data_IF_281818714703
#
_entry.id   IF_281818714703
#
_cell.length_a   1.000
_cell.length_b   1.000
_cell.length_c   1.000
_cell.angle_alpha   90.00
_cell.angle_beta   90.00
_cell.angle_gamma   90.00
#
_symmetry.space_group_name_H-M   'P 1'
#
loop_
_entity.id
_entity.type
_entity.pdbx_description
1 polymer ?
#
# COMPACT_ATOMS: atom_id res chain seq x y z
N UNK A 1 0.89 -5.32 -28.53
CA UNK A 1 0.49 -4.01 -28.44
C UNK A 1 -0.33 -3.88 -28.55
N UNK A 2 -1.48 -2.88 -27.76
CA UNK A 2 -2.79 -1.84 -28.67
C UNK A 2 -2.42 -0.86 -29.63
N UNK A 3 -3.28 -1.05 -30.45
CA UNK A 3 -2.85 0.04 -31.61
C UNK A 3 -2.55 1.31 -31.31
N UNK A 4 -3.18 1.83 -29.91
CA UNK A 4 -2.91 2.80 -28.84
C UNK A 4 -1.59 3.70 -28.12
N UNK A 5 -0.85 2.80 -28.47
CA UNK A 5 0.70 3.33 -28.18
C UNK A 5 0.81 3.18 -26.69
N UNK A 6 -0.14 2.05 -25.90
CA UNK A 6 0.04 1.84 -24.57
C UNK A 6 0.16 0.28 -24.13
N UNK A 7 0.49 0.27 -23.36
CA UNK A 7 1.24 -1.34 -22.52
C UNK A 7 0.00 -1.19 -21.44
N UNK A 8 -0.56 -2.58 -21.41
CA UNK A 8 -1.14 -2.77 -20.31
C UNK A 8 -0.33 -3.52 -18.83
N UNK A 9 -0.13 -2.64 -17.76
CA UNK A 9 0.95 -2.41 -16.91
C UNK A 9 0.32 -3.54 -15.35
N UNK A 10 -1.45 -3.39 -15.62
CA UNK A 10 -2.01 -3.78 -14.56
C UNK A 10 -3.47 -4.91 -14.84
N UNK A 11 -3.68 -5.72 -14.44
CA UNK A 11 -5.02 -6.57 -14.47
C UNK A 11 -6.03 -5.58 -13.87
N UNK A 12 -7.17 -6.03 -14.31
CA UNK A 12 -8.17 -5.60 -13.41
C UNK A 12 -8.26 -6.24 -11.66
N UNK A 13 -8.04 -7.26 -11.77
CA UNK A 13 -7.70 -7.81 -10.35
C UNK A 13 -6.97 -7.35 -9.17
N UNK A 14 -5.75 -6.49 -10.08
CA UNK A 14 -4.89 -6.28 -9.14
C UNK A 14 -4.85 -4.66 -9.35
N UNK A 15 -5.59 -4.11 -10.12
CA UNK A 15 -6.29 -2.55 -9.45
C UNK A 15 -7.03 -2.56 -8.77
N UNK A 16 -8.18 -3.20 -8.80
CA UNK A 16 -9.01 -3.72 -7.07
C UNK A 16 -8.75 -4.39 -6.24
N UNK A 17 -7.37 -4.95 -6.20
CA UNK A 17 -6.62 -5.19 -5.16
C UNK A 17 -6.43 -3.96 -4.07
N UNK A 18 -5.47 -3.03 -5.03
CA UNK A 18 -4.66 -1.67 -4.72
C UNK A 18 -6.10 -0.98 -4.11
N UNK A 19 -6.90 -0.44 -5.12
CA UNK A 19 -7.67 0.41 -4.34
C UNK A 19 -8.97 -0.68 -3.38
N UNK A 20 -9.01 -1.55 -2.56
CA UNK A 20 -9.77 -1.88 -1.74
C UNK A 20 -8.77 -1.77 -0.05
N UNK A 21 -7.43 -2.13 -0.86
CA UNK A 21 -6.43 -1.75 0.19
C UNK A 21 -6.20 -0.28 0.57
N UNK A 22 -6.07 0.34 -0.06
CA UNK A 22 -6.15 1.50 -0.21
C UNK A 22 -7.55 2.68 0.59
N UNK A 23 -8.38 2.12 0.05
CA UNK A 23 -9.87 2.48 0.79
C UNK A 23 -10.20 2.03 2.01
N UNK A 24 -10.14 0.80 2.58
CA UNK A 24 -9.69 0.60 3.70
C UNK A 24 -8.31 0.93 4.51
N UNK A 25 -7.58 1.24 4.23
CA UNK A 25 -6.51 1.66 4.85
C UNK A 25 -6.51 3.26 5.32
N UNK A 26 -7.12 3.68 4.59
CA UNK A 26 -7.73 5.39 4.54
C UNK A 26 -8.61 4.98 6.06
N UNK A 27 -9.88 4.22 6.11
CA UNK A 27 -10.99 3.88 6.37
C UNK A 27 -10.14 3.35 8.12
N UNK A 28 -9.37 2.95 8.32
CA UNK A 28 -8.51 2.16 9.09
C UNK A 28 -8.06 3.45 9.92
N UNK A 29 -7.49 4.34 9.68
CA UNK A 29 -6.32 5.17 9.76
C UNK A 29 -7.67 6.21 10.28
N UNK A 30 -8.61 6.43 9.67
CA UNK A 30 -9.72 7.69 10.27
C UNK A 30 -10.61 6.54 11.46
N UNK A 31 -10.80 5.52 11.71
CA UNK A 31 -11.48 5.19 12.61
C UNK A 31 -10.60 5.11 13.61
N UNK A 32 -9.21 4.35 13.81
CA UNK A 32 -8.34 4.36 14.71
C UNK A 32 -7.94 5.76 15.57
N UNK A 33 -7.93 6.42 14.37
CA UNK A 33 -7.72 7.65 15.49
C UNK A 33 -9.01 8.60 16.00
N UNK A 34 -9.77 8.00 15.33
CA UNK A 34 -11.05 8.45 16.34
C UNK A 34 -11.60 7.79 17.57
N UNK A 35 -10.95 6.29 17.94
CA UNK A 35 -11.16 5.22 18.87
C UNK A 35 -10.04 6.20 19.70
N UNK A 36 -9.02 6.54 19.34
CA UNK A 36 -8.36 7.66 20.53
C UNK A 36 -8.95 8.70 20.82
N UNK A 37 -8.97 9.24 22.08
CA UNK A 37 -9.74 11.02 22.09
C UNK A 37 -9.16 12.00 21.50
N UNK A 38 -9.07 12.28 20.22
CA UNK A 38 -8.15 13.06 19.41
C UNK A 38 -9.81 13.39 19.03
N UNK A 39 -10.72 12.97 18.21
CA UNK A 39 -11.33 13.85 17.55
C UNK A 39 -12.20 14.94 18.24
N UNK A 40 -13.27 14.62 19.24
CA UNK A 40 -13.63 15.40 20.26
C UNK A 40 -12.25 16.23 20.80
N UNK A 41 -10.90 16.26 21.38
CA UNK A 41 -9.96 17.01 21.29
C UNK A 41 -9.85 18.27 20.70
N UNK A 42 -9.31 17.83 19.46
CA UNK A 42 -9.22 19.14 18.28
C UNK A 42 -10.62 19.03 17.04
N UNK A 43 -11.60 18.95 17.71
CA UNK A 43 -12.63 19.31 17.47
C UNK A 43 -13.11 18.96 15.92
N UNK A 44 -12.39 18.33 15.84
CA UNK A 44 -12.89 17.31 14.74
C UNK A 44 -14.51 16.77 14.16
N UNK A 45 -15.20 16.54 15.19
CA UNK A 45 -17.02 16.51 15.70
C UNK A 45 -17.51 17.92 15.33
N UNK A 46 -17.14 18.94 15.45
CA UNK A 46 -17.41 19.96 15.11
C UNK A 46 -17.50 20.39 13.40
N UNK A 47 -16.59 20.00 12.96
CA UNK A 47 -16.94 20.10 11.25
C UNK A 47 -18.46 19.40 10.96
N UNK A 48 -19.28 20.27 10.21
CA UNK A 48 -20.57 19.71 9.50
C UNK A 48 -20.25 18.22 8.91
N UNK A 49 -21.23 17.51 8.76
CA UNK A 49 -20.99 15.93 8.54
C UNK A 49 -20.20 14.72 8.90
N UNK A 50 -19.53 15.45 10.32
CA UNK A 50 -18.46 14.63 11.11
C UNK A 50 -18.67 14.32 12.67
N UNK A 51 -20.09 15.14 12.62
CA UNK A 51 -20.42 14.85 14.11
C UNK A 51 -20.28 13.92 15.42
N UNK A 52 -20.32 12.66 14.07
CA UNK A 52 -20.74 11.19 14.89
C UNK A 52 -19.18 10.49 14.85
N UNK A 53 -17.89 11.80 14.19
CA UNK A 53 -16.50 11.30 14.53
C UNK A 53 -16.36 10.71 16.00
N UNK A 54 -16.28 11.32 16.67
CA UNK A 54 -16.37 11.29 18.12
C UNK A 54 -16.56 10.02 19.05
N UNK A 55 -17.96 9.53 18.33
CA UNK A 55 -18.47 8.44 18.37
C UNK A 55 -17.81 7.22 18.43
N UNK A 56 -17.42 7.18 19.84
CA UNK A 56 -16.39 5.57 20.04
C UNK A 56 -17.15 4.14 18.94
N UNK A 57 -18.60 4.20 19.50
CA UNK A 57 -18.92 2.97 18.85
C UNK A 57 -19.25 2.60 17.61
N UNK A 58 -19.63 4.05 16.73
CA UNK A 58 -19.17 4.45 15.54
C UNK A 58 -17.72 3.92 15.02
N UNK A 59 -17.19 4.38 15.29
CA UNK A 59 -15.80 4.44 14.95
C UNK A 59 -15.34 3.02 15.29
N UNK A 60 -15.38 2.18 16.09
CA UNK A 60 -15.41 0.97 16.47
C UNK A 60 -15.89 -0.37 15.35
N UNK A 61 -17.35 0.24 15.18
CA UNK A 61 -17.66 -0.50 14.08
C UNK A 61 -17.15 -0.25 12.56
N UNK A 62 -17.00 0.69 12.05
CA UNK A 62 -16.06 1.25 11.13
C UNK A 62 -15.24 0.59 11.02
N UNK A 63 -14.35 0.66 11.92
CA UNK A 63 -12.52 -0.25 11.95
C UNK A 63 -12.36 -1.87 11.62
N UNK A 64 -13.79 -2.08 12.42
CA UNK A 64 -13.61 -3.55 12.44
C UNK A 64 -14.26 -4.04 10.66
N UNK A 65 -15.35 -3.51 10.33
CA UNK A 65 -15.57 -3.36 8.75
C UNK A 65 -14.29 -3.28 7.98
N UNK A 66 -13.86 -1.87 8.22
CA UNK A 66 -12.62 -1.54 6.99
C UNK A 66 -11.69 -2.85 7.53
N UNK A 67 -11.31 -3.47 8.39
CA UNK A 67 -10.17 -4.45 9.10
C UNK A 67 -10.54 -6.00 8.08
N UNK A 68 -11.81 -6.43 8.40
CA UNK A 68 -12.24 -7.69 7.20
C UNK A 68 -12.02 -7.20 6.05
N UNK A 69 -12.50 -5.95 5.61
CA UNK A 69 -11.98 -5.55 4.03
C UNK A 69 -10.89 -5.78 3.83
N UNK A 70 -9.75 -5.12 4.41
CA UNK A 70 -8.04 -4.97 4.16
C UNK A 70 -8.15 -6.74 4.70
N UNK A 71 -8.31 -7.46 5.33
CA UNK A 71 -7.74 -9.39 5.69
C UNK A 71 -8.49 -9.79 4.50
N UNK A 72 -9.57 -9.68 4.03
CA UNK A 72 -9.96 -10.16 2.41
C UNK A 72 -9.03 -9.80 1.50
N UNK A 73 -8.88 -8.06 1.31
CA UNK A 73 -8.41 -7.54 -0.34
C UNK A 73 -6.76 -8.27 0.13
N UNK A 74 -5.97 -8.21 1.27
CA UNK A 74 -4.52 -8.81 1.66
C UNK A 74 -4.50 -10.58 1.21
N UNK A 75 -5.43 -11.50 1.64
CA UNK A 75 -6.07 -12.93 1.38
C UNK A 75 -5.76 -12.78 0.24
N UNK A 76 -6.98 -11.83 -0.53
CA UNK A 76 -7.01 -12.26 -2.11
C UNK A 76 -5.97 -11.31 -3.09
N UNK A 77 -5.04 -10.44 -2.45
CA UNK A 77 -3.99 -10.33 -3.18
C UNK A 77 -2.50 -11.63 -3.16
N UNK A 78 -2.27 -12.43 -2.04
CA UNK A 78 -1.62 -13.63 -1.93
C UNK A 78 -1.88 -14.50 -2.43
N UNK A 79 -3.44 -14.87 -2.58
CA UNK A 79 -3.68 -16.52 -3.15
C UNK A 79 -3.57 -16.01 -5.03
N UNK A 80 -4.26 -14.66 -5.41
CA UNK A 80 -3.63 -14.40 -6.72
C UNK A 80 -2.57 -14.57 -7.50
N UNK A 81 -1.45 -13.53 -6.87
CA UNK A 81 -0.15 -13.51 -6.97
C UNK A 81 -0.05 -14.89 -6.57
N UNK A 82 0.05 -15.76 -5.75
CA UNK A 82 0.65 -17.58 -5.02
C UNK A 82 0.10 -18.13 -6.73
N UNK A 83 -1.27 -17.77 -6.93
CA UNK A 83 -1.14 -19.08 -7.98
C UNK A 83 -0.99 -18.98 -9.20
N UNK A 84 -0.93 -17.44 -10.02
CA UNK A 84 -0.14 -16.84 -10.88
C UNK A 84 1.59 -17.13 -11.46
N UNK A 85 2.17 -17.15 -9.69
CA UNK A 85 3.11 -17.26 -9.39
C UNK A 85 3.82 -15.45 -10.16
N UNK A 86 3.34 -14.69 -10.16
CA UNK A 86 3.75 -13.02 -10.40
C UNK A 86 4.54 -12.76 -8.95
N UNK A 87 5.60 -12.75 -8.58
CA UNK A 87 6.54 -12.36 -7.88
C UNK A 87 7.01 -11.12 -7.98
N UNK A 88 6.78 -10.18 -9.36
CA UNK A 88 7.96 -9.89 -9.74
C UNK A 88 8.19 -8.37 -8.77
N UNK A 89 6.86 -7.75 -7.99
CA UNK A 89 6.95 -6.75 -7.29
C UNK A 89 8.06 -6.98 -6.04
N UNK A 90 8.18 -8.66 -5.67
CA UNK A 90 9.12 -8.81 -4.25
C UNK A 90 10.40 -8.24 -4.34
N UNK A 91 10.70 -7.76 -2.94
CA UNK A 91 12.49 -7.11 -3.14
C UNK A 91 13.31 -8.17 -3.91
N UNK A 92 14.36 -7.67 -4.21
CA UNK A 92 15.57 -8.26 -4.70
C UNK A 92 16.74 -8.41 -3.71
N UNK A 93 17.70 -9.02 -3.89
CA UNK A 93 19.73 -8.34 -3.37
C UNK A 93 19.53 -7.17 -3.74
N UNK A 94 20.06 -6.34 -3.48
CA UNK A 94 20.25 -4.57 -3.68
C UNK A 94 19.04 -3.95 -4.20
N UNK A 95 18.24 -3.76 -3.74
CA UNK A 95 17.00 -2.96 -3.92
C UNK A 95 17.14 -1.71 -3.06
N UNK A 96 17.47 -2.14 -1.76
CA UNK A 96 17.73 -0.94 -1.27
C UNK A 96 19.04 0.13 -1.57
N UNK A 97 19.80 -0.36 -2.01
CA UNK A 97 21.33 0.83 -2.75
C UNK A 97 20.56 1.09 -3.95
N UNK A 98 20.35 -0.07 -4.95
CA UNK A 98 19.80 0.84 -5.84
C UNK A 98 18.41 1.78 -5.97
N UNK A 99 17.64 1.88 -4.74
CA UNK A 99 16.56 3.15 -4.33
C UNK A 99 17.64 3.91 -4.47
N UNK A 100 18.10 3.76 -3.98
CA UNK A 100 19.28 5.48 -3.39
C UNK A 100 19.54 5.82 -4.56
N UNK A 101 20.19 4.95 -5.82
CA UNK A 101 20.64 5.40 -7.26
C UNK A 101 19.40 6.02 -7.65
N UNK A 102 18.16 5.35 -7.74
CA UNK A 102 17.00 6.05 -8.46
C UNK A 102 16.74 7.44 -7.36
N UNK A 103 16.48 7.20 -6.47
CA UNK A 103 16.08 8.44 -5.97
C UNK A 103 16.94 9.73 -6.47
N UNK A 104 18.51 9.55 -6.57
CA UNK A 104 19.55 10.41 -6.47
C UNK A 104 18.98 11.11 -8.47
N UNK A 105 19.06 10.40 -8.86
CA UNK A 105 18.73 10.54 -10.50
C UNK A 105 17.41 11.07 -10.72
N UNK A 106 16.21 10.95 -9.83
CA UNK A 106 15.25 11.71 -10.24
C UNK A 106 15.06 13.05 -9.30
N UNK A 107 16.51 13.08 -8.55
CA UNK A 107 16.85 14.89 -7.93
C UNK A 107 17.79 15.05 -8.90
N UNK A 108 18.28 14.87 -10.26
CA UNK A 108 19.29 15.10 -11.38
C UNK A 108 20.68 14.72 -10.86
N UNK A 109 21.06 13.83 -9.89
CA UNK A 109 21.61 13.52 -9.50
C UNK A 109 22.34 12.46 -10.16
N UNK A 110 22.84 11.84 -11.52
CA UNK A 110 22.93 10.89 -12.03
C UNK A 110 22.42 10.52 -12.91
N UNK A 111 22.59 8.91 -13.37
CA UNK A 111 21.55 8.77 -14.44
C UNK A 111 21.10 6.91 -13.62
N UNK A 112 19.16 7.40 -13.82
CA UNK A 112 18.34 6.50 -13.89
C UNK A 112 19.24 5.00 -14.14
N UNK A 113 19.24 3.85 -13.42
CA UNK A 113 19.62 2.50 -13.94
C UNK A 113 18.33 1.92 -14.72
N UNK A 114 18.47 1.36 -15.57
CA UNK A 114 17.70 0.35 -16.80
C UNK A 114 16.95 -0.32 -15.52
N UNK A 115 15.69 0.11 -15.65
CA UNK A 115 14.60 -0.79 -14.54
C UNK A 115 13.57 -2.00 -15.14
N UNK A 116 13.57 -3.05 -14.20
CA UNK A 116 12.14 -4.03 -15.08
C UNK A 116 11.27 -3.43 -14.74
N UNK A 117 10.00 -3.68 -14.41
CA UNK A 117 7.86 -3.45 -14.80
C UNK A 117 8.30 -2.66 -12.80
N UNK A 118 8.68 -3.16 -12.19
CA UNK A 118 9.13 -2.37 -10.79
C UNK A 118 10.07 -1.70 -10.55
N UNK A 119 10.21 -0.44 -10.30
CA UNK A 119 11.68 -0.01 -9.99
C UNK A 119 12.02 -0.40 -8.56
N UNK A 120 13.42 -0.46 -8.18
CA UNK A 120 13.65 -1.04 -6.85
C UNK A 120 13.19 -0.13 -5.34
N UNK A 121 13.30 1.05 -5.45
CA UNK A 121 11.93 1.70 -4.75
C UNK A 121 10.79 1.12 -4.50
N UNK A 122 9.87 1.19 -5.66
CA UNK A 122 8.88 0.32 -5.64
C UNK A 122 8.64 -0.99 -4.85
N UNK A 123 9.44 -2.37 -4.94
CA UNK A 123 9.74 -2.66 -4.55
C UNK A 123 9.98 -3.18 -3.01
N UNK A 124 11.36 -2.18 -2.90
CA UNK A 124 11.06 -1.90 -1.18
C UNK A 124 9.47 -0.77 -0.67
N UNK A 125 9.44 -0.21 -1.06
CA UNK A 125 7.96 0.11 -0.48
C UNK A 125 6.92 -0.81 -0.54
N UNK A 126 6.65 -1.01 -1.30
CA UNK A 126 5.56 -2.93 -1.51
C UNK A 126 5.99 -3.44 -0.15
N UNK A 127 7.46 -3.71 0.11
CA UNK A 127 7.67 -4.69 1.31
C UNK A 127 7.71 -4.09 2.48
N UNK A 128 7.68 -2.69 2.67
CA UNK A 128 7.56 -2.24 3.71
C UNK A 128 6.12 -1.79 4.25
N UNK A 129 4.80 -1.42 3.01
CA UNK A 129 3.95 -1.33 3.34
C UNK A 129 3.30 -2.50 3.75
N UNK A 130 3.62 -3.99 3.09
CA UNK A 130 3.00 -5.00 3.45
C UNK A 130 3.52 -5.63 4.49
N UNK A 131 4.25 -5.72 4.95
CA UNK A 131 5.11 -5.90 6.28
C UNK A 131 4.13 -5.11 7.40
N UNK A 132 4.07 -3.79 7.20
CA UNK A 132 3.23 -3.14 8.47
C UNK A 132 2.25 -2.96 7.89
N UNK A 133 1.25 -3.45 7.09
CA UNK A 133 -0.41 -4.29 7.32
C UNK A 133 -0.10 -5.18 7.44
N UNK A 134 0.69 -6.00 7.28
CA UNK A 134 0.72 -7.34 7.62
C UNK A 134 0.70 -7.03 9.69
N UNK A 135 1.90 -6.36 10.63
CA UNK A 135 1.40 -5.92 11.87
C UNK A 135 0.60 -5.56 12.33
N UNK A 136 -0.03 -4.42 11.41
CA UNK A 136 -1.42 -4.33 11.96
C UNK A 136 -2.50 -5.15 11.99
N UNK A 137 -2.76 -6.04 11.06
CA UNK A 137 -3.41 -7.23 11.16
C UNK A 137 -3.11 -8.20 12.35
N UNK A 138 -2.09 -8.69 12.30
CA UNK A 138 -1.91 -9.62 13.53
C UNK A 138 -2.19 -9.15 14.85
N UNK A 139 -1.43 -7.83 15.07
CA UNK A 139 -1.84 -7.21 16.43
C UNK A 139 -3.46 -6.74 16.46
N UNK A 140 -3.85 -6.16 15.59
CA UNK A 140 -5.69 -6.05 15.19
C UNK A 140 -6.34 -7.15 15.62
N UNK A 141 -5.85 -8.09 15.39
CA UNK A 141 -6.78 -9.75 15.58
C UNK A 141 -6.38 -9.74 17.49
N UNK A 142 -5.04 -9.81 18.31
CA UNK A 142 -5.29 -10.11 19.08
C UNK A 142 -5.69 -9.03 20.22
N UNK A 143 -6.16 -7.90 19.24
CA UNK A 143 -7.30 -6.94 20.15
C UNK A 143 -8.35 -7.18 20.19
N UNK A 144 -8.70 -7.47 19.07
CA UNK A 144 -10.15 -8.38 18.79
C UNK A 144 -10.30 -9.38 19.89
N UNK A 145 -9.43 -10.37 19.72
CA UNK A 145 -9.57 -11.71 20.40
C UNK A 145 -9.78 -11.37 21.94
N UNK A 146 -9.09 -10.50 22.47
CA UNK A 146 -9.33 -9.99 23.61
C UNK A 146 -10.47 -10.21 24.53
N UNK A 147 -11.50 -9.69 23.61
CA UNK A 147 -12.89 -9.07 23.70
C UNK A 147 -13.77 -10.45 23.46
N UNK A 148 -13.32 -11.36 23.37
CA UNK A 148 -13.99 -12.60 23.52
C UNK A 148 -14.30 -13.38 24.83
N UNK A 149 -15.80 -13.35 25.11
CA UNK A 149 -15.71 -14.38 26.86
C UNK A 149 -14.85 -15.04 26.75
N UNK A 150 -14.30 -15.57 28.22
CA UNK A 150 -13.48 -16.39 28.23
C UNK A 150 -11.89 -16.54 28.14
N UNK A 151 -11.40 -15.66 26.91
CA UNK A 151 -10.38 -15.22 26.42
C UNK A 151 -9.30 -14.16 27.17
N UNK A 152 -8.44 -14.43 28.02
CA UNK A 152 -7.78 -13.64 29.00
C UNK A 152 -6.09 -13.91 27.93
N UNK A 153 -5.30 -12.80 27.86
CA UNK A 153 -4.20 -12.58 27.70
C UNK A 153 -2.81 -11.88 28.93
N UNK A 154 -2.39 -12.24 29.17
CA UNK A 154 -0.59 -11.34 30.09
C UNK A 154 -1.22 -10.38 29.73
N UNK A 155 -0.93 -9.17 30.49
CA UNK A 155 -0.78 -7.50 30.29
C UNK A 155 0.93 -7.39 29.46
N UNK A 156 1.47 -7.84 29.71
CA UNK A 156 3.09 -7.46 28.81
C UNK A 156 2.72 -8.11 27.34
N UNK A 157 1.72 -8.85 27.20
CA UNK A 157 1.05 -9.53 25.61
C UNK A 157 0.14 -8.14 24.95
N UNK A 158 -0.77 -7.63 25.69
CA UNK A 158 -1.33 -6.87 25.51
C UNK A 158 -0.91 -5.59 25.05
N UNK A 159 0.06 -4.93 26.11
CA UNK A 159 1.19 -3.83 26.22
C UNK A 159 1.94 -3.76 24.31
N UNK A 160 2.42 -5.00 24.13
CA UNK A 160 3.13 -5.10 22.59
C UNK A 160 2.38 -5.37 21.82
N UNK A 161 0.93 -5.36 21.74
CA UNK A 161 -0.04 -5.65 20.54
C UNK A 161 -0.31 -4.06 20.29
N UNK A 162 -0.67 -3.78 21.40
CA UNK A 162 -1.12 -2.04 21.92
C UNK A 162 -0.30 -1.09 20.88
N UNK A 163 0.77 -1.29 21.51
CA UNK A 163 1.78 -0.27 21.25
C UNK A 163 2.51 -0.52 19.82
N UNK A 164 3.00 -2.10 19.75
CA UNK A 164 2.91 -2.24 17.95
C UNK A 164 1.80 -2.23 17.24
N UNK A 165 0.50 -2.44 17.42
CA UNK A 165 -0.41 -1.58 16.75
C UNK A 165 -0.07 -0.11 16.43
N UNK A 166 0.11 0.81 17.68
CA UNK A 166 0.00 2.44 17.44
C UNK A 166 1.44 2.39 16.61
N UNK A 167 2.24 1.52 16.66
CA UNK A 167 3.35 2.07 15.75
C UNK A 167 3.19 2.13 14.27
N UNK A 168 2.67 0.72 14.13
CA UNK A 168 2.24 0.27 13.15
C UNK A 168 1.18 1.41 11.71
N UNK A 169 0.03 2.07 12.87
CA UNK A 169 -0.79 3.12 12.55
C UNK A 169 0.42 4.31 11.74
N UNK A 170 0.98 4.81 13.31
CA UNK A 170 2.35 6.02 12.35
C UNK A 170 2.80 5.21 11.32
N UNK A 171 3.31 4.24 11.13
CA UNK A 171 4.42 3.69 10.32
C UNK A 171 3.48 3.65 8.52
N UNK A 172 2.27 3.39 8.83
CA UNK A 172 1.46 3.43 7.38
C UNK A 172 0.82 4.67 7.01
N UNK A 173 1.08 5.52 7.99
CA UNK A 173 0.44 6.78 7.52
C UNK A 173 1.40 7.94 7.17
N UNK A 174 3.24 7.47 7.46
CA UNK A 174 4.09 7.69 6.76
C UNK A 174 4.43 6.90 5.65
N UNK A 175 4.31 5.71 5.66
CA UNK A 175 4.66 4.84 4.68
C UNK A 175 3.72 5.68 2.90
N UNK A 176 2.28 6.09 3.38
CA UNK A 176 1.25 6.33 2.71
C UNK A 176 1.62 7.56 1.73
N UNK A 177 2.05 8.78 3.00
CA UNK A 177 2.46 9.71 2.50
C UNK A 177 3.95 9.79 1.61
N UNK A 178 4.97 8.96 1.86
CA UNK A 178 6.09 8.98 0.96
C UNK A 178 5.44 7.86 -0.10
N UNK A 179 4.50 6.83 -0.02
CA UNK A 179 4.01 6.81 -1.68
C UNK A 179 3.46 7.55 -2.54
N UNK A 180 2.71 8.56 -1.74
CA UNK A 180 1.81 9.81 -2.55
C UNK A 180 3.15 10.79 -3.24
N UNK A 181 3.92 11.32 -2.21
CA UNK A 181 5.20 12.17 -2.28
C UNK A 181 5.60 11.66 -3.29
N UNK A 182 6.30 10.49 -3.78
CA UNK A 182 6.89 9.55 -4.98
C UNK A 182 6.50 10.18 -6.19
N UNK A 183 5.11 10.77 -6.19
CA UNK A 183 4.55 11.35 -7.44
C UNK A 183 4.52 12.82 -7.72
N UNK A 184 5.37 13.46 -6.56
CA UNK A 184 5.47 14.97 -6.81
C UNK A 184 6.86 14.65 -7.74
N UNK A 185 7.95 13.81 -8.16
CA UNK A 185 9.04 13.45 -9.11
C UNK A 185 7.88 13.48 -10.48
N UNK A 186 8.33 14.38 -11.08
CA UNK A 186 7.31 14.27 -12.87
C UNK A 186 8.10 13.21 -13.33
N UNK A 187 8.88 12.35 -13.28
CA UNK A 187 9.36 11.14 -14.04
C UNK A 187 8.18 9.94 -13.41
N UNK A 188 7.63 9.79 -12.18
CA UNK A 188 6.56 8.78 -12.06
C UNK A 188 5.28 9.25 -12.52
N UNK A 189 4.99 10.38 -13.02
CA UNK A 189 3.48 10.70 -12.76
C UNK A 189 3.02 10.26 -13.95
N UNK A 190 3.74 9.67 -15.37
CA UNK A 190 3.00 8.78 -16.07
C UNK A 190 2.56 6.99 -15.73
N UNK A 191 2.96 6.72 -13.85
CA UNK A 191 2.25 5.31 -14.15
C UNK A 191 0.80 5.40 -13.27
N UNK A 192 0.77 7.04 -12.66
CA UNK A 192 -0.43 6.90 -12.48
C UNK A 192 -2.03 6.34 -13.24
N UNK A 193 -1.85 7.08 -14.71
CA UNK A 193 -3.33 6.11 -15.29
C UNK A 193 -3.33 4.53 -15.33
N UNK A 194 -1.89 4.07 -15.00
CA UNK A 194 -2.22 2.87 -14.72
C UNK A 194 -2.79 2.08 -13.71
N UNK A 195 -2.86 2.34 -12.32
CA UNK A 195 -4.16 2.64 -11.42
C UNK A 195 -5.32 2.42 -11.34
N UNK A 196 -5.49 3.61 -12.57
CA UNK A 196 -7.37 3.72 -12.94
C UNK A 196 -7.37 2.92 -14.36
N UNK A 197 -6.75 2.92 -15.22
CA UNK A 197 -6.94 1.95 -16.64
C UNK A 197 -6.63 0.82 -16.35
N UNK A 198 -5.66 0.84 -15.83
CA UNK A 198 -4.55 -0.52 -16.34
C UNK A 198 -3.69 -0.36 -17.25
N UNK A 199 -3.38 0.84 -17.79
CA UNK A 199 -2.00 0.80 -19.11
C UNK A 199 -1.59 2.28 -18.46
N UNK A 200 -0.34 1.88 -19.30
CA UNK A 200 0.62 3.27 -19.34
C UNK A 200 1.36 3.31 -20.43
N UNK A 201 1.68 4.62 -20.96
CA UNK A 201 2.00 4.79 -22.17
C UNK A 201 3.47 4.07 -22.43
N UNK A 202 3.27 3.79 -23.59
CA UNK A 202 4.66 2.90 -24.75
C UNK A 202 6.08 3.57 -24.86
N UNK A 203 6.10 4.78 -24.94
CA UNK A 203 7.15 5.19 -25.02
C UNK A 203 7.98 5.51 -23.58
N UNK A 204 7.40 5.78 -22.72
CA UNK A 204 7.28 6.11 -21.44
C UNK A 204 8.46 4.63 -21.02
N UNK A 205 7.79 3.66 -20.71
CA UNK A 205 8.00 2.50 -20.96
C UNK A 205 9.29 1.52 -21.34
N UNK A 206 9.04 2.05 -22.66
CA UNK A 206 10.56 1.81 -23.32
C UNK A 206 11.61 2.79 -22.57
N UNK A 207 11.50 4.17 -22.19
CA UNK A 207 12.97 5.32 -22.00
C UNK A 207 13.69 4.62 -20.53
N UNK A 208 11.75 4.29 -19.89
CA UNK A 208 12.14 4.30 -18.13
C UNK A 208 11.96 2.68 -17.87
N UNK A 209 11.41 1.63 -18.41
CA UNK A 209 11.10 0.59 -18.09
C UNK A 209 11.84 -0.32 -19.19
N UNK A 210 13.28 -0.25 -19.47
CA UNK A 210 13.69 -0.93 -21.05
C UNK A 210 13.74 -2.53 -20.51
N UNK A 211 14.37 -2.64 -19.31
CA UNK A 211 14.36 -4.21 -19.60
C UNK A 211 12.99 -5.16 -19.63
N UNK A 212 12.14 -3.97 -18.68
CA UNK A 212 10.21 -4.94 -19.07
C UNK A 212 10.11 -4.54 -20.69
N UNK A 213 10.60 -3.68 -21.60
CA UNK A 213 10.14 -3.28 -22.95
C UNK A 213 10.90 -4.35 -23.39
N UNK A 214 12.27 -4.82 -23.18
CA UNK A 214 12.96 -5.51 -23.76
C UNK A 214 11.73 -7.14 -24.24
N UNK A 215 11.78 -7.57 -22.66
CA UNK A 215 11.30 -8.22 -22.10
C UNK A 215 9.97 -9.00 -22.95
N UNK A 216 9.47 -7.66 -23.00
CA UNK A 216 7.78 -7.42 -23.29
C UNK A 216 8.15 -7.71 -25.25
N UNK A 217 8.72 -7.34 -25.76
CA UNK A 217 8.87 -7.65 -26.89
C UNK A 217 9.66 -9.09 -27.51
N UNK A 218 10.28 -10.04 -27.11
CA UNK A 218 10.87 -10.79 -26.92
C UNK A 218 9.69 -11.99 -26.73
N UNK A 219 8.83 -11.59 -25.73
CA UNK A 219 7.82 -12.77 -25.61
C UNK A 219 6.41 -12.32 -27.08
N UNK A 220 6.33 -11.23 -27.71
CA UNK A 220 5.83 -11.28 -28.51
C UNK A 220 6.31 -11.41 -30.38
N UNK A 221 7.66 -11.77 -30.26
CA UNK A 221 8.51 -12.66 -31.10
C UNK A 221 9.00 -13.98 -30.67
N UNK A 222 7.96 -14.42 -29.77
CA UNK A 222 8.03 -16.00 -29.62
C UNK A 222 6.91 -16.33 -29.44
#
# INVERSE_FOLDING_TARGET
>A
MNKSGRIKRHSLAVRFVHWSVAISTFLLIFSGLGQLPLYQRYMVDKIPGLTWSSNFHITLTLHYVAAVWLVFAAAFHIVYHSLRREFTILPRRGDVRESIIVIKAMLGLGEEPPADKYLAEQRVAYAFIAFNLLLLIVTGFIKVIKNFPGITFSDTLLDWATNLHNLGMVMIIVGIIAHLAAFIFKANRPLLPGMFTGYVDEEYVRKRHSLWYERLQKKLSS
#
